data_IF_898753592039
#
_entry.id   IF_898753592039
#
_cell.length_a   1.000
_cell.length_b   1.000
_cell.length_c   1.000
_cell.angle_alpha   90.00
_cell.angle_beta   90.00
_cell.angle_gamma   90.00
#
_symmetry.space_group_name_H-M   'P 1'
#
loop_
_entity.id
_entity.type
_entity.pdbx_description
1 polymer ?
#
# COMPACT_ATOMS: atom_id res chain seq x y z
N UNK A 1 1.26 19.47 4.02
CA UNK A 1 2.09 18.31 4.27
C UNK A 1 1.61 17.17 4.66
N UNK A 2 1.72 16.26 4.10
CA UNK A 2 1.25 14.93 4.78
C UNK A 2 1.57 14.32 6.12
N UNK A 3 1.20 14.13 7.59
CA UNK A 3 1.84 13.62 8.19
C UNK A 3 0.89 12.01 8.78
N UNK A 4 1.97 10.99 9.40
CA UNK A 4 1.43 9.62 10.37
C UNK A 4 0.77 9.96 11.19
N UNK A 5 -0.35 9.31 11.19
CA UNK A 5 -0.60 9.30 13.02
C UNK A 5 -1.17 7.51 13.22
N UNK A 6 -1.27 7.22 14.34
CA UNK A 6 -1.40 6.03 15.22
C UNK A 6 -2.78 5.18 14.66
N UNK A 7 -3.02 3.71 14.18
CA UNK A 7 -3.95 3.27 14.14
C UNK A 7 -4.35 2.66 15.42
N UNK A 8 -5.78 2.89 15.95
CA UNK A 8 -6.21 2.14 16.98
C UNK A 8 -7.04 0.76 16.53
N UNK A 9 -7.17 -0.25 16.84
CA UNK A 9 -8.46 -1.49 16.41
C UNK A 9 -9.65 -0.99 16.39
N UNK A 10 -10.04 0.68 16.69
CA UNK A 10 -11.65 0.86 16.35
C UNK A 10 -11.71 1.41 15.05
N UNK A 11 -10.32 1.72 14.23
CA UNK A 11 -10.32 2.19 13.41
C UNK A 11 -10.73 1.58 12.45
N UNK A 12 -11.06 0.18 12.13
CA UNK A 12 -10.67 -0.39 11.54
C UNK A 12 -12.21 -0.68 10.44
N UNK A 13 -13.34 0.06 10.93
CA UNK A 13 -14.56 0.07 9.78
C UNK A 13 -14.01 1.02 8.92
N UNK A 14 -13.07 2.54 9.75
CA UNK A 14 -13.28 3.63 8.61
C UNK A 14 -12.26 3.14 8.07
N UNK A 15 -11.39 2.24 8.34
CA UNK A 15 -10.19 2.07 6.78
C UNK A 15 -10.43 1.23 6.26
N UNK A 16 -11.73 0.11 6.61
CA UNK A 16 -12.42 -0.95 5.07
C UNK A 16 -12.83 0.34 4.14
N UNK A 17 -13.50 1.30 4.60
CA UNK A 17 -14.24 2.12 3.98
C UNK A 17 -12.90 3.32 3.20
N UNK A 18 -12.13 3.69 3.35
CA UNK A 18 -10.90 4.04 3.04
C UNK A 18 -10.24 2.85 1.65
N UNK A 19 -10.19 1.81 2.03
CA UNK A 19 -9.94 1.26 1.29
C UNK A 19 -10.68 0.58 0.06
N UNK A 20 -12.41 0.24 0.32
CA UNK A 20 -13.25 0.23 -0.83
C UNK A 20 -13.04 2.01 -1.85
N UNK A 21 -12.84 2.82 -0.87
CA UNK A 21 -12.82 4.19 -1.66
C UNK A 21 -11.80 4.36 -3.07
N UNK A 22 -10.31 3.70 -2.69
CA UNK A 22 -9.05 3.65 -3.63
C UNK A 22 -9.47 2.42 -4.32
N UNK A 23 -10.21 1.38 -3.85
CA UNK A 23 -9.97 0.81 -5.05
C UNK A 23 -10.99 0.27 -5.74
N UNK A 24 -11.87 0.92 -5.53
CA UNK A 24 -13.39 0.67 -6.21
C UNK A 24 -13.56 0.45 -7.80
N UNK A 25 -13.20 1.88 -8.35
CA UNK A 25 -13.04 2.06 -9.92
C UNK A 25 -12.27 0.90 -10.26
N UNK A 26 -11.36 0.15 -9.77
CA UNK A 26 -10.36 -0.51 -10.35
C UNK A 26 -11.28 -1.59 -10.10
N UNK A 27 -11.37 -2.30 -8.97
CA UNK A 27 -12.03 -3.37 -8.91
C UNK A 27 -13.23 -3.40 -9.43
N UNK A 28 -13.96 -2.76 -9.86
CA UNK A 28 -15.60 -2.59 -10.51
C UNK A 28 -15.17 -2.78 -12.06
N UNK A 29 -14.24 -1.73 -13.08
CA UNK A 29 -13.49 -2.44 -13.93
C UNK A 29 -13.16 -3.89 -14.32
N UNK A 30 -12.51 -4.44 -13.44
CA UNK A 30 -12.33 -5.54 -13.39
C UNK A 30 -13.40 -6.80 -13.24
N UNK A 31 -14.69 -6.29 -13.07
CA UNK A 31 -15.78 -6.74 -12.38
C UNK A 31 -15.65 -7.58 -10.92
N UNK A 32 -14.97 -7.17 -10.20
CA UNK A 32 -14.59 -7.72 -9.10
C UNK A 32 -14.57 -7.22 -7.76
N UNK A 33 -15.48 -5.87 -7.82
CA UNK A 33 -15.71 -5.41 -6.54
C UNK A 33 -16.81 -6.10 -5.52
N UNK A 34 -17.18 -6.57 -4.18
CA UNK A 34 -17.08 -7.36 -3.43
C UNK A 34 -16.95 -6.37 -1.77
N UNK A 35 -17.84 -5.66 -1.62
CA UNK A 35 -17.94 -5.38 -0.32
C UNK A 35 -17.30 -6.25 1.24
N UNK A 36 -17.63 -7.09 0.84
CA UNK A 36 -17.70 -7.78 2.08
C UNK A 36 -15.88 -8.65 1.80
N UNK A 37 -15.56 -9.11 0.68
CA UNK A 37 -14.22 -9.43 0.05
C UNK A 37 -13.49 -8.12 0.70
N UNK A 38 -13.55 -7.41 0.45
CA UNK A 38 -12.84 -5.89 0.95
C UNK A 38 -11.97 -5.73 2.36
N UNK A 39 -13.37 -6.40 2.90
CA UNK A 39 -13.79 -6.35 4.62
C UNK A 39 -12.23 -7.68 5.00
N UNK A 40 -12.83 -8.34 4.25
CA UNK A 40 -12.25 -10.18 5.09
C UNK A 40 -10.83 -9.66 4.60
N UNK A 41 -9.89 -9.11 3.17
CA UNK A 41 -9.08 -8.65 2.73
C UNK A 41 -8.28 -8.16 3.90
N UNK A 42 -8.56 -7.11 4.64
CA UNK A 42 -7.99 -6.13 5.58
C UNK A 42 -8.21 -6.61 6.96
N UNK A 43 -8.83 -7.25 7.39
CA UNK A 43 -9.06 -8.17 8.55
C UNK A 43 -7.68 -9.07 9.05
N UNK A 44 -7.60 -9.94 7.60
CA UNK A 44 -6.74 -11.29 7.50
C UNK A 44 -5.40 -10.58 7.86
N UNK A 45 -4.57 -9.33 7.34
CA UNK A 45 -4.13 -8.86 7.85
C UNK A 45 -3.31 -7.71 8.85
N UNK A 46 -4.72 -6.96 9.61
CA UNK A 46 -5.00 -6.12 10.32
C UNK A 46 -4.14 -6.37 11.81
N UNK A 47 -2.99 -5.36 11.56
CA UNK A 47 -2.00 -5.26 12.86
C UNK A 47 -1.74 -3.47 12.77
N UNK A 48 -2.66 -3.39 13.71
CA UNK A 48 -2.51 -1.54 14.37
C UNK A 48 -0.61 -1.29 14.56
N UNK A 49 0.23 -2.01 14.94
CA UNK A 49 1.37 -1.93 15.20
C UNK A 49 2.57 -1.52 14.14
N UNK A 50 2.00 -2.51 12.97
CA UNK A 50 2.15 -1.92 11.60
C UNK A 50 2.18 -0.43 10.39
N UNK A 51 0.58 -0.65 11.24
CA UNK A 51 -0.15 0.34 10.31
C UNK A 51 -0.11 1.73 10.69
N UNK A 52 -0.47 2.78 9.70
CA UNK A 52 -0.18 4.31 9.82
C UNK A 52 -1.48 5.18 9.33
N UNK A 53 -2.02 5.75 9.78
CA UNK A 53 -2.84 6.60 9.02
C UNK A 53 -1.70 7.72 8.50
N UNK A 54 -2.48 8.31 7.16
CA UNK A 54 -1.89 9.37 6.09
C UNK A 54 -2.74 10.37 6.50
N UNK A 55 -2.43 11.62 7.47
CA UNK A 55 -3.66 12.73 7.20
C UNK A 55 -3.02 14.00 6.88
N UNK A 56 -3.75 14.85 6.22
CA UNK A 56 -3.46 15.56 5.37
C UNK A 56 -4.53 17.08 6.30
N UNK A 57 -3.87 18.24 6.62
CA UNK A 57 -4.72 18.94 7.23
C UNK A 57 -5.88 18.66 8.19
N UNK A 58 -5.47 17.67 8.88
CA UNK A 58 -6.32 17.05 9.94
C UNK A 58 -7.11 15.92 9.63
N UNK A 59 -7.00 15.80 8.76
CA UNK A 59 -8.12 14.62 8.00
C UNK A 59 -7.48 13.67 7.32
N UNK A 60 -8.11 12.07 7.96
CA UNK A 60 -7.61 11.42 7.33
C UNK A 60 -7.45 10.93 5.43
N UNK A 61 -6.45 11.09 4.80
CA UNK A 61 -6.40 10.83 3.20
C UNK A 61 -6.11 9.02 2.98
N UNK A 62 -5.25 8.64 3.60
CA UNK A 62 -5.06 7.32 3.09
C UNK A 62 -4.36 6.32 4.15
N UNK A 63 -3.59 5.66 3.90
CA UNK A 63 -3.22 4.68 5.53
C UNK A 63 -1.94 4.10 4.58
N UNK A 64 -1.10 3.64 5.07
CA UNK A 64 0.36 2.52 5.35
C UNK A 64 0.33 1.62 5.88
N UNK A 65 0.85 0.15 5.52
CA UNK A 65 1.04 -1.01 6.62
C UNK A 65 2.26 -1.18 5.74
N UNK A 66 3.09 -1.55 6.72
CA UNK A 66 4.64 -1.96 6.23
C UNK A 66 5.13 -2.76 7.40
N UNK A 67 5.40 -3.61 7.26
CA UNK A 67 5.69 -5.02 7.97
C UNK A 67 6.67 -5.25 7.98
N UNK A 68 7.52 -5.95 9.14
CA UNK A 68 8.66 -6.92 8.74
C UNK A 68 8.27 -8.17 7.76
N UNK A 69 8.53 -8.90 6.82
CA UNK A 69 8.54 -10.29 6.96
C UNK A 69 10.01 -10.98 6.65
N UNK A 70 10.54 -12.09 7.14
CA UNK A 70 12.01 -12.37 7.22
C UNK A 70 12.49 -11.40 7.01
N UNK A 71 13.60 -11.47 6.06
CA UNK A 71 14.59 -10.33 5.62
C UNK A 71 13.97 -9.16 4.58
N UNK A 72 13.02 -8.95 4.43
CA UNK A 72 12.30 -8.27 4.00
C UNK A 72 11.27 -7.09 4.39
N UNK A 73 10.97 -6.25 3.72
CA UNK A 73 9.27 -5.26 4.72
C UNK A 73 8.69 -5.78 3.23
N UNK A 74 7.20 -5.66 4.05
CA UNK A 74 5.78 -6.19 3.45
C UNK A 74 5.06 -4.69 3.22
N UNK A 75 5.24 -4.00 1.95
CA UNK A 75 4.04 -3.12 2.13
C UNK A 75 2.80 -3.35 1.82
N UNK A 76 1.54 -4.14 2.66
CA UNK A 76 0.75 -4.99 2.38
C UNK A 76 -0.65 -3.96 2.21
N UNK A 77 -0.18 -2.65 2.13
CA UNK A 77 -1.56 -1.73 2.15
C UNK A 77 -0.74 -0.32 1.62
N UNK A 78 -1.11 0.45 0.67
CA UNK A 78 -0.96 1.85 0.59
C UNK A 78 -1.72 2.54 -0.03
N UNK A 79 -3.08 3.04 0.54
CA UNK A 79 -4.07 3.60 -0.07
C UNK A 79 -4.56 4.90 -0.05
N UNK A 80 -4.77 5.80 -1.20
CA UNK A 80 -5.50 7.28 -0.43
C UNK A 80 -6.43 7.13 -0.96
N UNK A 81 -7.22 8.21 -0.31
CA UNK A 81 -8.21 7.92 -1.44
C UNK A 81 -8.53 8.76 -2.73
N UNK A 82 -9.45 8.19 -2.81
CA UNK A 82 -9.90 8.79 -4.93
C UNK A 82 -10.04 9.91 -5.12
N UNK A 83 -10.39 11.10 -4.65
CA UNK A 83 -10.32 12.17 -4.59
C UNK A 83 -8.84 12.87 -4.12
N UNK A 84 -8.25 11.99 -3.37
CA UNK A 84 -6.86 12.77 -3.00
C UNK A 84 -5.76 12.23 -3.89
N UNK A 85 -5.95 11.23 -4.67
CA UNK A 85 -4.87 10.77 -5.73
C UNK A 85 -3.94 11.80 -6.64
N UNK A 86 -3.17 11.94 -6.86
CA UNK A 86 -2.28 12.65 -7.71
C UNK A 86 -1.75 13.57 -7.22
N UNK A 87 -1.76 13.36 -6.20
CA UNK A 87 -1.23 14.85 -5.23
C UNK A 87 0.01 14.50 -4.32
N UNK A 88 0.79 14.16 -4.73
CA UNK A 88 1.69 13.25 -4.37
C UNK A 88 2.35 12.87 -2.82
N UNK A 89 0.87 12.68 -2.16
CA UNK A 89 0.56 11.86 -0.93
C UNK A 89 1.25 10.39 -1.08
N UNK A 90 0.88 9.43 -1.70
CA UNK A 90 1.74 8.18 -2.43
C UNK A 90 3.17 8.29 -2.70
N UNK A 91 3.61 9.20 -3.45
CA UNK A 91 4.91 9.49 -3.65
C UNK A 91 5.76 9.36 -1.97
N UNK A 92 5.04 10.48 -1.15
CA UNK A 92 5.15 10.77 0.36
C UNK A 92 5.89 9.57 1.05
N UNK A 93 4.71 8.99 1.14
CA UNK A 93 4.21 7.88 1.72
C UNK A 93 5.41 6.85 1.51
N UNK A 94 5.64 6.48 0.31
CA UNK A 94 6.26 5.60 -0.11
C UNK A 94 7.85 5.72 0.19
N UNK A 95 7.99 6.96 -0.37
CA UNK A 95 9.65 7.65 0.05
C UNK A 95 9.69 7.38 1.78
N UNK A 96 8.65 7.41 2.45
CA UNK A 96 8.78 7.15 4.42
C UNK A 96 8.97 5.74 4.39
N UNK A 97 8.80 4.71 3.75
CA UNK A 97 8.46 3.55 3.15
C UNK A 97 10.47 2.97 3.54
N UNK A 98 10.52 3.72 1.96
CA UNK A 98 11.75 3.34 1.69
C UNK A 98 12.82 3.34 2.68
N UNK A 99 12.95 4.95 3.06
CA UNK A 99 13.36 5.61 4.20
C UNK A 99 13.49 4.28 5.23
N UNK A 100 12.85 3.53 5.60
CA UNK A 100 12.60 2.45 7.08
C UNK A 100 13.28 1.43 6.35
N UNK A 101 13.19 0.94 5.32
CA UNK A 101 13.82 -0.16 4.35
C UNK A 101 15.31 0.03 4.67
N UNK A 102 15.86 1.20 4.07
CA UNK A 102 17.10 1.35 4.21
C UNK A 102 17.61 1.45 5.38
N UNK A 103 17.06 2.16 6.31
CA UNK A 103 17.86 2.09 7.57
C UNK A 103 17.81 0.46 8.22
N UNK A 104 17.17 -0.12 7.84
CA UNK A 104 17.22 -1.56 7.98
C UNK A 104 17.92 -2.18 6.97
N UNK A 105 18.34 -1.84 5.59
CA UNK A 105 18.95 -2.34 4.61
C UNK A 105 18.25 -3.32 4.38
N UNK A 106 16.75 -3.41 4.37
CA UNK A 106 16.28 -4.15 3.40
C UNK A 106 15.04 -4.28 2.18
N UNK A 107 14.99 -4.76 1.34
CA UNK A 107 14.09 -4.73 0.30
C UNK A 107 12.74 -4.86 0.57
N UNK A 108 11.81 -3.79 -0.21
CA UNK A 108 10.54 -3.89 0.10
C UNK A 108 9.74 -5.23 -1.05
N UNK A 109 8.54 -5.83 -0.94
CA UNK A 109 7.91 -6.59 -1.63
C UNK A 109 6.39 -5.91 -1.34
N UNK A 110 5.73 -6.14 -2.60
CA UNK A 110 4.62 -5.68 -2.43
C UNK A 110 3.87 -6.85 -3.75
N UNK A 111 2.08 -6.50 -3.39
CA UNK A 111 1.50 -7.28 -4.37
C UNK A 111 0.27 -5.93 -5.15
N UNK A 112 0.40 -5.70 -6.36
CA UNK A 112 -0.67 -4.48 -6.48
C UNK A 112 -2.02 -5.74 -7.87
N UNK A 113 -3.09 -5.14 -7.50
CA UNK A 113 -3.80 -5.72 -7.93
C UNK A 113 -3.74 -5.81 -9.51
N UNK A 114 -3.56 -6.81 -10.69
CA UNK A 114 -3.20 -6.61 -12.21
C UNK A 114 -4.25 -5.25 -12.63
N UNK A 115 -3.90 -4.78 -13.90
CA UNK A 115 -4.94 -3.57 -14.42
C UNK A 115 -4.93 -2.08 -13.67
N UNK A 116 -4.25 -2.50 -12.54
CA UNK A 116 -4.76 -1.32 -11.69
C UNK A 116 -3.93 -0.15 -11.32
N UNK A 117 -3.83 1.36 -11.42
CA UNK A 117 -2.95 1.97 -11.55
C UNK A 117 -1.88 2.11 -10.82
N UNK A 118 -1.91 1.57 -9.66
CA UNK A 118 -0.94 1.42 -8.68
C UNK A 118 0.76 0.61 -9.54
N UNK A 119 -0.41 -0.14 -10.67
CA UNK A 119 1.22 -1.18 -11.49
C UNK A 119 2.35 0.14 -11.65
N UNK A 120 1.41 1.44 -12.60
CA UNK A 120 2.17 1.88 -13.20
C UNK A 120 3.11 3.27 -11.98
N UNK A 121 2.18 3.35 -11.00
CA UNK A 121 2.93 4.17 -9.82
C UNK A 121 4.35 3.20 -9.18
N UNK A 122 3.84 1.93 -8.90
CA UNK A 122 5.24 1.41 -8.16
C UNK A 122 6.32 1.34 -9.35
N UNK A 123 6.20 0.91 -10.60
CA UNK A 123 6.94 0.89 -11.66
C UNK A 123 8.02 2.38 -11.70
N UNK A 124 6.81 3.70 -11.32
CA UNK A 124 7.81 4.65 -11.47
C UNK A 124 8.78 4.54 -10.62
N UNK A 125 8.48 4.05 -9.03
CA UNK A 125 9.35 4.57 -8.20
C UNK A 125 10.29 3.36 -8.09
N UNK A 126 10.61 2.82 -9.44
CA UNK A 126 11.69 1.52 -9.00
C UNK A 126 11.19 0.19 -8.55
N UNK A 127 10.41 -0.19 -8.26
CA UNK A 127 10.07 -1.20 -8.37
C UNK A 127 9.80 -2.15 -9.14
N UNK A 128 10.58 -3.21 -9.34
CA UNK A 128 10.47 -4.30 -10.36
C UNK A 128 9.53 -5.56 -10.22
N UNK A 129 8.79 -6.21 -11.21
CA UNK A 129 7.71 -6.57 -11.41
C UNK A 129 9.48 -7.91 -10.99
N UNK A 130 8.67 -9.27 -10.30
CA UNK A 130 8.98 -10.56 -9.88
C UNK A 130 8.51 -11.90 -10.08
N UNK A 131 7.24 -11.49 -10.47
CA UNK A 131 5.84 -12.57 -10.37
C UNK A 131 4.38 -11.92 -10.63
N UNK A 132 4.12 -12.86 -10.65
CA UNK A 132 2.22 -12.69 -11.13
C UNK A 132 1.47 -13.57 -10.65
N UNK A 133 0.18 -13.35 -10.21
CA UNK A 133 -0.79 -14.32 -10.17
C UNK A 133 -1.79 -14.24 -11.08
N UNK A 134 -3.31 -15.14 -10.42
CA UNK A 134 -4.22 -14.55 -11.54
C UNK A 134 -4.90 -13.36 -11.53
N UNK A 135 -5.02 -12.96 -10.24
CA UNK A 135 -5.36 -11.18 -10.02
C UNK A 135 -4.05 -10.03 -9.13
N UNK A 136 -2.72 -10.66 -9.21
CA UNK A 136 -1.70 -9.81 -8.74
C UNK A 136 -0.17 -9.62 -9.31
N UNK A 137 -0.05 -8.84 -9.42
CA UNK A 137 1.52 -8.31 -9.99
C UNK A 137 2.26 -8.42 -8.43
N UNK A 138 3.44 -9.41 -8.38
CA UNK A 138 4.35 -9.05 -7.54
C UNK A 138 5.57 -8.20 -7.69
N UNK A 139 5.76 -7.35 -6.67
CA UNK A 139 6.80 -6.14 -7.01
C UNK A 139 8.22 -6.52 -6.21
N UNK A 140 9.25 -6.36 -6.47
CA UNK A 140 10.32 -5.96 -5.65
C UNK A 140 11.01 -4.65 -5.37
N UNK A 141 11.27 -3.93 -4.73
CA UNK A 141 12.38 -2.81 -4.87
C UNK A 141 13.33 -3.28 -3.52
N UNK A 142 14.76 -2.85 -4.61
CA UNK A 142 16.03 -3.22 -4.18
C UNK A 142 16.99 -2.24 -3.43
N UNK A 143 16.83 -2.20 -1.98
CA UNK A 143 17.21 -1.06 -1.49
C UNK A 143 19.14 -0.59 -1.98
N UNK A 144 20.04 -1.72 -2.64
CA UNK A 144 21.00 -1.56 -2.62
C UNK A 144 20.92 -1.43 -4.37
N UNK A 145 19.57 -1.10 -4.81
CA UNK A 145 19.53 -0.58 -6.20
C UNK A 145 19.84 -1.46 -7.57
N UNK A 146 20.03 -2.66 -7.12
CA UNK A 146 20.85 -3.93 -8.00
C UNK A 146 19.27 -4.90 -7.25
N UNK A 147 19.09 -5.61 -9.06
CA UNK A 147 18.66 -6.59 -9.11
C UNK A 147 19.89 -7.80 -8.94
N UNK A 148 19.70 -8.80 -7.78
CA UNK A 148 20.86 -9.65 -7.88
C UNK A 148 21.22 -10.72 -9.07
N UNK A 149 21.89 -10.98 -9.38
CA UNK A 149 22.51 -11.53 -10.56
C UNK A 149 21.62 -13.23 -10.24
#
# INVERSE_FOLDING_TARGET
>A
MPTFSIVVPNDFDAMVALRIDALRESLERLGRFDPNRARERLASGFAPKYMQHIELEGQRVGFMTLRPDAEVFKLDHLYVLLSMQSRGIGDWALQHAKAQATAKQCDITLSALQQSDANRFYLRHGFVKIGESEFDIDYRWYVNGKVSA
#
